data_IF_943462835100
#
_entry.id   IF_943462835100
#
_cell.length_a   1.000
_cell.length_b   1.000
_cell.length_c   1.000
_cell.angle_alpha   90.00
_cell.angle_beta   90.00
_cell.angle_gamma   90.00
#
_symmetry.space_group_name_H-M   'P 1'
#
loop_
_entity.id
_entity.type
_entity.pdbx_description
1 polymer ?
#
# COMPACT_ATOMS: atom_id res chain seq x y z
N UNK A 1 13.67 60.25 -16.81
CA UNK A 1 12.64 59.75 -16.70
C UNK A 1 13.13 58.50 -15.33
N UNK A 2 12.81 58.88 -14.04
CA UNK A 2 13.11 57.35 -13.12
C UNK A 2 12.45 56.32 -13.55
N UNK A 3 13.27 55.35 -12.62
CA UNK A 3 12.82 54.38 -12.04
C UNK A 3 13.95 53.04 -11.31
N UNK A 4 14.24 53.13 -10.17
CA UNK A 4 15.05 52.44 -9.63
C UNK A 4 14.53 51.32 -9.09
N UNK A 5 15.30 50.23 -9.21
CA UNK A 5 14.52 48.57 -8.95
C UNK A 5 15.66 48.27 -7.49
N UNK A 6 15.23 48.62 -6.64
CA UNK A 6 15.39 48.09 -4.90
C UNK A 6 15.16 46.76 -5.40
N UNK A 7 15.29 45.77 -5.39
CA UNK A 7 15.17 44.43 -5.63
C UNK A 7 14.73 44.21 -3.67
N UNK A 8 13.69 43.50 -3.47
CA UNK A 8 13.11 43.66 -2.46
C UNK A 8 13.28 42.19 -2.12
N UNK A 9 14.29 42.15 -1.68
CA UNK A 9 14.10 40.37 -0.90
C UNK A 9 13.01 39.75 -0.07
N UNK A 10 12.40 39.35 -0.60
CA UNK A 10 10.98 38.52 0.23
C UNK A 10 12.17 37.53 0.87
N UNK A 11 12.23 37.37 1.89
CA UNK A 11 12.07 35.93 2.75
C UNK A 11 10.98 35.24 2.66
N UNK A 12 10.37 34.45 1.83
CA UNK A 12 9.49 33.59 1.87
C UNK A 12 9.65 32.81 3.26
N UNK A 13 9.48 32.97 4.62
CA UNK A 13 9.44 31.80 5.64
C UNK A 13 8.04 31.35 5.14
N UNK A 14 8.01 30.08 4.37
CA UNK A 14 7.78 28.87 4.59
C UNK A 14 7.52 28.19 5.63
N UNK A 15 6.69 28.98 6.69
CA UNK A 15 6.20 27.93 7.38
C UNK A 15 5.59 26.06 7.15
N UNK A 16 6.36 25.79 7.17
CA UNK A 16 6.70 24.09 6.69
C UNK A 16 5.68 23.44 7.76
N UNK A 17 4.02 23.86 7.29
CA UNK A 17 3.21 22.59 8.67
C UNK A 17 3.81 21.79 8.61
N UNK A 18 4.71 21.17 9.41
CA UNK A 18 4.92 19.72 9.47
C UNK A 18 4.48 18.95 8.73
N UNK A 19 4.57 18.48 7.48
CA UNK A 19 3.79 17.83 6.83
C UNK A 19 3.90 16.21 7.82
N UNK A 20 2.93 15.71 8.22
CA UNK A 20 2.99 14.93 9.04
C UNK A 20 3.34 13.26 8.36
N UNK A 21 3.67 12.76 8.92
CA UNK A 21 4.23 11.32 8.26
C UNK A 21 2.91 10.69 7.76
N UNK A 22 3.11 10.28 6.45
CA UNK A 22 1.85 9.66 5.05
C UNK A 22 0.69 10.18 5.84
N UNK A 23 0.36 11.94 6.12
CA UNK A 23 -0.51 12.96 6.26
C UNK A 23 -0.74 13.21 7.67
N UNK A 24 -0.19 12.73 8.65
CA UNK A 24 -0.57 12.52 10.01
C UNK A 24 0.99 13.02 11.31
N UNK A 25 0.71 13.97 11.92
CA UNK A 25 2.07 13.48 12.60
C UNK A 25 2.05 12.44 14.05
N UNK A 26 1.10 11.42 14.16
CA UNK A 26 0.64 11.13 15.06
C UNK A 26 0.94 9.61 14.38
N UNK A 27 1.73 9.48 13.14
CA UNK A 27 2.24 8.11 12.70
C UNK A 27 3.43 8.46 12.42
N UNK A 28 3.91 9.57 12.80
CA UNK A 28 5.60 9.52 12.78
C UNK A 28 6.67 8.67 13.56
N UNK A 29 6.12 8.59 14.94
CA UNK A 29 6.78 7.44 15.75
C UNK A 29 6.33 6.08 15.64
N UNK A 30 5.13 6.10 14.88
CA UNK A 30 4.73 4.81 14.51
C UNK A 30 5.75 3.46 13.43
N UNK A 31 5.85 2.39 14.38
CA UNK A 31 6.76 1.69 13.00
C UNK A 31 5.91 1.12 11.66
N UNK A 32 6.34 0.87 10.80
CA UNK A 32 6.28 0.45 9.08
C UNK A 32 4.89 -0.41 9.51
N UNK A 33 5.38 -1.60 10.31
CA UNK A 33 4.78 -2.50 10.58
C UNK A 33 3.84 -2.19 11.84
N UNK A 34 3.53 -1.09 12.43
CA UNK A 34 2.06 -1.09 13.09
C UNK A 34 1.49 0.13 12.63
N UNK A 35 1.43 0.39 11.13
CA UNK A 35 0.36 1.09 10.53
C UNK A 35 -0.83 -0.11 9.53
N UNK A 36 -1.94 0.96 9.33
CA UNK A 36 -2.50 0.42 8.50
C UNK A 36 -2.34 1.00 7.12
N UNK A 37 -2.45 0.32 6.36
CA UNK A 37 -2.75 1.21 4.43
C UNK A 37 -3.62 0.79 3.71
N UNK A 38 -4.05 2.01 3.05
CA UNK A 38 -5.07 1.42 1.78
C UNK A 38 -4.29 0.83 0.69
N UNK A 39 -3.94 -0.08 0.10
CA UNK A 39 -3.78 -0.35 -1.33
C UNK A 39 -4.76 -0.30 -2.38
N UNK A 40 -4.36 0.07 -3.65
CA UNK A 40 -5.10 -0.03 -4.89
C UNK A 40 -4.99 -1.24 -5.48
N UNK A 41 -5.19 -1.85 -6.05
CA UNK A 41 -5.67 -3.39 -6.30
C UNK A 41 -5.57 -3.17 -7.85
N UNK A 42 -4.78 -3.93 -8.68
CA UNK A 42 -5.03 -3.58 -10.19
C UNK A 42 -4.98 -2.18 -10.99
N UNK A 43 -3.80 -1.55 -10.63
CA UNK A 43 -3.95 -0.21 -10.82
C UNK A 43 -2.90 -0.23 -12.49
N UNK A 44 -3.14 -0.91 -13.18
CA UNK A 44 -2.65 -1.36 -14.63
C UNK A 44 -3.48 -1.37 -15.34
N UNK A 45 -4.56 -1.50 -15.44
CA UNK A 45 -5.22 -2.44 -16.70
C UNK A 45 -6.34 -1.52 -17.09
N UNK A 46 -6.72 -0.63 -16.51
CA UNK A 46 -7.82 0.05 -17.40
C UNK A 46 -8.84 1.40 -16.77
N UNK A 47 -8.12 2.31 -16.30
CA UNK A 47 -8.54 3.52 -15.96
C UNK A 47 -7.67 4.71 -16.16
N UNK A 48 -8.21 5.45 -17.36
CA UNK A 48 -7.18 7.11 -17.59
C UNK A 48 -7.66 7.67 -16.37
N UNK A 49 -8.50 7.81 -15.92
CA UNK A 49 -9.33 8.84 -14.84
C UNK A 49 -8.61 9.19 -13.53
N UNK A 50 -7.91 8.21 -13.36
CA UNK A 50 -6.80 8.21 -11.96
C UNK A 50 -6.16 8.78 -11.58
N UNK A 51 -6.39 10.02 -11.68
CA UNK A 51 -4.90 11.21 -11.35
C UNK A 51 -5.53 11.52 -9.29
N UNK A 52 -4.60 10.84 -8.73
CA UNK A 52 -4.42 11.48 -7.54
C UNK A 52 -5.17 12.36 -7.26
N UNK A 53 -6.73 11.86 -6.18
CA UNK A 53 -7.11 12.54 -5.51
C UNK A 53 -7.11 11.64 -3.92
N UNK A 54 -6.38 11.46 -3.13
CA UNK A 54 -6.61 11.10 -1.46
C UNK A 54 -5.92 10.16 -1.10
N UNK A 55 -4.71 10.00 -0.03
CA UNK A 55 -4.14 9.45 0.81
C UNK A 55 -3.19 7.65 0.22
N UNK A 56 -1.93 8.68 0.08
CA UNK A 56 -0.57 7.34 -0.16
C UNK A 56 -0.71 6.85 -1.45
N UNK A 57 -2.00 6.89 -2.59
CA UNK A 57 -1.92 5.54 -3.64
C UNK A 57 -1.17 6.66 -4.49
N UNK A 58 0.05 6.97 -4.69
CA UNK A 58 1.06 7.88 -5.74
C UNK A 58 0.08 7.23 -6.97
N UNK A 59 -0.05 8.74 -7.78
CA UNK A 59 -0.64 8.20 -9.07
C UNK A 59 0.77 8.43 -10.34
N UNK A 60 0.57 7.83 -11.34
CA UNK A 60 1.84 8.01 -12.00
C UNK A 60 1.96 8.59 -12.39
N UNK A 61 3.10 9.82 -12.56
CA UNK A 61 3.81 10.47 -12.33
C UNK A 61 4.01 11.91 -11.47
N UNK A 62 3.51 11.81 -10.35
CA UNK A 62 3.83 12.36 -8.89
C UNK A 62 4.83 12.16 -8.37
N UNK A 63 5.10 13.44 -8.05
CA UNK A 63 6.34 12.86 -6.89
C UNK A 63 5.99 12.37 -5.46
N UNK A 64 6.63 11.29 -5.07
CA UNK A 64 6.71 10.61 -3.89
C UNK A 64 6.76 11.87 -2.76
N UNK A 65 5.72 12.54 -1.77
CA UNK A 65 5.83 13.11 -1.43
C UNK A 65 6.97 13.28 -0.44
N UNK A 66 7.53 14.31 0.09
CA UNK A 66 8.78 13.61 0.64
C UNK A 66 8.52 13.42 2.37
N UNK A 67 7.11 13.86 2.91
CA UNK A 67 6.82 13.31 4.26
C UNK A 67 6.39 11.60 3.80
N UNK A 68 5.90 11.10 2.95
CA UNK A 68 5.56 9.94 2.48
C UNK A 68 6.47 8.72 2.25
N UNK A 69 5.96 7.50 3.26
CA UNK A 69 6.59 6.00 2.81
C UNK A 69 5.63 5.41 2.31
N UNK A 70 6.29 4.95 1.39
CA UNK A 70 5.15 4.13 0.13
C UNK A 70 4.82 2.39 0.32
N UNK A 71 4.56 1.73 -0.38
CA UNK A 71 4.68 0.33 -0.56
C UNK A 71 4.18 0.04 -2.06
N UNK A 72 5.11 -0.24 -2.27
CA UNK A 72 5.09 -1.62 -3.64
C UNK A 72 4.47 -2.67 -3.52
N UNK A 73 3.66 -3.27 -4.19
CA UNK A 73 3.51 -4.25 -4.39
C UNK A 73 3.25 -5.13 -5.87
N UNK A 74 4.02 -5.30 -6.22
CA UNK A 74 4.30 -6.35 -7.61
C UNK A 74 3.66 -7.65 -7.91
N UNK A 75 2.75 -8.16 -8.67
CA UNK A 75 2.71 -9.69 -9.43
C UNK A 75 4.04 -9.73 -10.02
N UNK A 76 4.42 -10.94 -9.94
CA UNK A 76 5.58 -11.51 -11.30
C UNK A 76 5.01 -13.11 -11.21
N UNK A 77 3.49 -13.23 -12.26
CA UNK A 77 2.73 -14.59 -12.74
C UNK A 77 3.72 -15.25 -13.31
N UNK A 78 4.52 -14.46 -14.35
CA UNK A 78 5.76 -15.23 -15.20
C UNK A 78 6.71 -15.35 -14.82
N UNK A 79 6.73 -14.99 -13.63
CA UNK A 79 8.18 -15.67 -12.84
C UNK A 79 9.05 -15.40 -13.13
N UNK A 80 9.27 -13.27 -14.45
CA UNK A 80 10.70 -12.98 -14.72
C UNK A 80 11.77 -12.79 -13.64
N UNK A 81 12.64 -12.71 -14.11
CA UNK A 81 14.16 -12.70 -13.07
C UNK A 81 13.84 -11.42 -12.53
N UNK A 82 13.77 -11.00 -11.27
CA UNK A 82 14.16 -9.74 -10.26
C UNK A 82 15.05 -8.29 -11.33
N UNK A 83 15.88 -8.96 -12.13
CA UNK A 83 17.07 -7.74 -11.93
C UNK A 83 15.85 -7.03 -13.13
N UNK A 84 14.93 -7.40 -14.24
CA UNK A 84 14.14 -6.46 -14.61
C UNK A 84 13.52 -5.69 -13.95
N UNK A 85 12.62 -6.41 -12.63
CA UNK A 85 12.44 -5.03 -12.09
C UNK A 85 13.31 -4.44 -11.47
N UNK A 86 14.30 -4.45 -10.82
CA UNK A 86 15.62 -3.58 -10.44
C UNK A 86 15.91 -2.91 -11.53
N UNK A 87 16.43 -3.14 -12.59
CA UNK A 87 16.84 -1.92 -13.62
C UNK A 87 15.45 -1.05 -13.97
N UNK A 88 14.23 -1.46 -13.58
CA UNK A 88 13.11 -0.52 -13.89
C UNK A 88 13.29 -0.02 -12.64
N UNK A 89 13.25 -0.21 -11.62
CA UNK A 89 13.41 0.90 -10.06
C UNK A 89 14.90 1.75 -10.53
N UNK A 90 15.62 1.31 -10.73
CA UNK A 90 16.73 2.38 -10.94
C UNK A 90 16.37 3.29 -11.97
N UNK A 91 16.29 3.18 -13.49
CA UNK A 91 15.99 3.52 -14.24
C UNK A 91 14.92 5.11 -14.18
N UNK A 92 13.50 4.43 -13.12
CA UNK A 92 12.68 5.28 -12.74
C UNK A 92 12.94 6.50 -11.24
N UNK A 93 14.53 5.69 -11.42
CA UNK A 93 15.05 6.53 -10.00
C UNK A 93 14.68 5.84 -8.53
N UNK A 94 13.30 4.81 -8.63
CA UNK A 94 12.87 4.71 -7.44
C UNK A 94 13.33 3.85 -6.35
N UNK A 95 14.64 3.18 -7.32
CA UNK A 95 15.57 2.13 -6.27
C UNK A 95 16.54 3.22 -5.35
N UNK A 96 16.38 4.47 -5.17
CA UNK A 96 17.38 5.73 -4.30
C UNK A 96 16.45 5.45 -3.04
N UNK A 97 14.97 5.43 -3.35
CA UNK A 97 14.15 5.62 -2.17
C UNK A 97 13.94 4.16 -1.37
N UNK A 98 14.09 3.21 -2.15
CA UNK A 98 13.69 1.53 -1.53
C UNK A 98 14.59 1.28 -0.39
N UNK A 99 13.70 0.82 0.84
CA UNK A 99 14.15 0.62 1.61
C UNK A 99 14.72 -0.84 1.66
N UNK A 100 16.40 -1.28 2.02
CA UNK A 100 16.83 -2.55 2.08
C UNK A 100 17.06 -2.92 3.13
N UNK A 101 16.23 -4.26 3.94
CA UNK A 101 16.51 -4.81 5.45
C UNK A 101 17.56 -4.97 5.40
N UNK A 102 18.91 -4.76 6.46
CA UNK A 102 19.85 -5.41 6.41
C UNK A 102 19.60 -6.79 6.75
N UNK A 103 19.08 -7.53 7.17
CA UNK A 103 18.53 -9.39 7.13
C UNK A 103 16.91 -9.31 7.04
N UNK A 104 16.18 -10.27 7.48
CA UNK A 104 14.61 -10.65 7.72
C UNK A 104 14.63 -10.04 8.72
N UNK A 105 13.59 -8.46 8.56
CA UNK A 105 13.19 -8.32 10.24
C UNK A 105 12.12 -8.76 10.70
N UNK A 106 12.05 -9.22 12.31
CA UNK A 106 10.61 -9.53 12.68
C UNK A 106 10.04 -8.13 12.54
N UNK A 107 8.60 -7.84 12.99
CA UNK A 107 7.52 -7.02 12.65
C UNK A 107 8.18 -5.88 13.64
N UNK A 108 8.49 -5.91 15.10
CA UNK A 108 9.20 -5.30 15.79
C UNK A 108 10.37 -4.81 15.47
N UNK A 109 10.93 -5.01 14.44
CA UNK A 109 12.32 -4.56 14.11
C UNK A 109 12.15 -3.33 13.06
N UNK A 110 11.22 -3.26 12.82
CA UNK A 110 10.97 -2.44 11.61
C UNK A 110 10.99 -0.89 12.25
N UNK A 111 11.55 0.19 10.90
CA UNK A 111 11.85 1.25 11.81
C UNK A 111 10.30 1.99 11.47
N UNK A 112 10.21 2.69 12.36
CA UNK A 112 9.55 4.01 12.15
C UNK A 112 9.66 4.37 11.14
N UNK A 113 8.07 5.80 10.57
CA UNK A 113 8.06 6.33 9.50
C UNK A 113 8.65 7.40 9.35
N UNK A 114 8.59 8.14 10.25
CA UNK A 114 9.92 9.22 10.48
C UNK A 114 11.38 8.93 10.36
N UNK A 115 11.86 7.60 10.25
CA UNK A 115 13.42 7.21 10.74
C UNK A 115 13.71 6.59 8.96
N UNK A 116 12.47 6.43 8.01
CA UNK A 116 12.40 5.98 7.39
C UNK A 116 12.17 7.37 6.25
N UNK A 117 11.69 8.25 6.38
CA UNK A 117 11.53 9.32 5.84
C UNK A 117 12.65 10.19 6.20
N UNK A 118 13.55 10.54 6.97
CA UNK A 118 14.72 11.09 7.75
C UNK A 118 15.91 10.34 6.89
N UNK A 119 16.32 8.60 6.77
CA UNK A 119 16.78 8.18 6.26
C UNK A 119 16.89 8.34 4.39
N UNK A 120 15.81 9.17 3.94
CA UNK A 120 15.22 9.24 2.68
C UNK A 120 15.01 7.27 1.95
N UNK A 121 14.70 6.40 2.83
CA UNK A 121 14.45 4.92 2.37
C UNK A 121 13.03 5.31 2.69
N UNK A 122 12.31 5.68 1.54
CA UNK A 122 10.53 5.64 2.28
C UNK A 122 10.00 5.02 1.23
N UNK A 123 10.40 3.80 0.22
CA UNK A 123 9.50 2.98 -0.52
C UNK A 123 10.17 1.64 0.34
N UNK A 124 8.91 0.75 0.17
CA UNK A 124 9.04 -0.52 0.92
C UNK A 124 8.63 -1.40 -0.75
N UNK A 125 8.98 -2.21 -1.29
CA UNK A 125 8.41 -3.40 -2.25
C UNK A 125 8.60 -4.16 -2.09
N UNK A 126 7.66 -5.46 -2.26
CA UNK A 126 7.12 -6.93 -2.66
C UNK A 126 6.68 -7.37 -3.39
N UNK A 127 7.43 -8.12 -4.05
CA UNK A 127 7.46 -8.93 -5.16
C UNK A 127 6.84 -10.31 -5.10
N UNK A 128 5.72 -10.90 -4.84
CA UNK A 128 5.04 -11.94 -4.71
C UNK A 128 6.01 -12.89 -5.50
N UNK A 129 6.19 -13.49 -6.12
CA UNK A 129 7.48 -14.67 -7.04
C UNK A 129 8.84 -14.05 -7.84
N UNK A 130 9.59 -15.25 -7.25
CA UNK A 130 11.36 -14.89 -7.94
C UNK A 130 11.80 -13.77 -7.60
N UNK A 131 11.38 -12.99 -6.47
CA UNK A 131 12.13 -12.21 -5.67
C UNK A 131 13.77 -12.98 -5.38
N UNK A 132 14.71 -11.96 -5.23
CA UNK A 132 15.57 -12.55 -4.95
C UNK A 132 16.58 -11.58 -4.27
N UNK A 133 16.49 -11.19 -2.61
CA UNK A 133 17.35 -10.15 -2.11
C UNK A 133 18.49 -10.72 -2.27
N UNK A 134 19.82 -11.39 -3.00
CA UNK A 134 21.03 -11.47 -3.18
C UNK A 134 20.85 -10.92 -4.50
N UNK A 135 20.38 -10.40 -5.75
CA UNK A 135 20.73 -9.97 -6.90
C UNK A 135 19.84 -8.79 -6.49
N UNK A 136 18.36 -8.35 -6.22
CA UNK A 136 17.98 -7.16 -6.07
C UNK A 136 17.71 -6.90 -4.43
N UNK A 137 18.31 -6.59 -3.74
CA UNK A 137 18.56 -6.27 -2.21
C UNK A 137 17.28 -5.58 -1.71
N UNK A 138 17.01 -4.82 -2.65
CA UNK A 138 15.66 -3.98 -2.21
C UNK A 138 14.10 -4.21 -2.48
N UNK A 139 14.20 -5.36 -3.46
CA UNK A 139 12.98 -5.99 -3.96
C UNK A 139 12.79 -7.25 -2.95
N UNK A 140 11.56 -7.15 -1.89
CA UNK A 140 11.47 -7.62 -0.58
C UNK A 140 10.72 -9.33 -1.64
N UNK A 141 10.75 -10.06 -0.94
CA UNK A 141 10.07 -11.66 -1.12
C UNK A 141 9.07 -11.13 -0.30
N UNK A 142 7.53 -11.16 -1.04
CA UNK A 142 6.06 -10.47 -0.30
C UNK A 142 5.89 -12.12 0.93
N UNK A 143 5.70 -13.43 0.32
CA UNK A 143 5.51 -13.93 1.36
C UNK A 143 6.28 -14.44 2.09
N UNK A 144 7.69 -14.17 2.09
CA UNK A 144 8.51 -14.01 3.17
C UNK A 144 8.29 -13.13 4.52
N UNK A 145 7.86 -12.12 4.37
CA UNK A 145 7.42 -10.82 5.41
C UNK A 145 5.49 -10.88 5.20
N UNK A 146 5.25 -11.08 4.60
CA UNK A 146 3.23 -11.12 4.30
C UNK A 146 2.88 -12.70 4.00
N UNK A 147 1.55 -12.23 4.48
CA UNK A 147 0.34 -13.23 4.15
C UNK A 147 -0.82 -12.73 3.60
N UNK A 148 -1.48 -13.36 2.75
CA UNK A 148 -2.78 -12.50 2.10
C UNK A 148 -4.17 -13.53 2.15
N UNK A 149 -5.16 -12.98 2.26
CA UNK A 149 -6.23 -13.59 2.22
C UNK A 149 -6.60 -13.90 0.94
N UNK A 150 -7.84 -14.86 0.59
CA UNK A 150 -8.37 -15.15 -0.46
C UNK A 150 -8.81 -14.25 -1.50
N UNK A 151 -8.49 -14.21 -3.00
CA UNK A 151 -8.64 -12.77 -3.70
C UNK A 151 -10.05 -13.36 -4.73
N UNK A 152 -10.39 -12.44 -5.71
CA UNK A 152 -11.58 -12.88 -6.59
C UNK A 152 -12.72 -13.76 -5.72
N UNK A 153 -13.17 -12.64 -5.18
CA UNK A 153 -14.52 -12.84 -3.67
C UNK A 153 -15.88 -12.52 -4.75
N UNK A 154 -16.43 -13.28 -4.73
CA UNK A 154 -17.53 -12.75 -5.37
C UNK A 154 -19.34 -12.82 -4.03
N UNK A 155 -18.71 -13.26 -2.85
CA UNK A 155 -19.71 -12.80 -1.62
C UNK A 155 -19.50 -11.56 -1.57
N UNK A 156 -20.37 -10.47 -1.21
CA UNK A 156 -19.90 -9.33 -0.89
C UNK A 156 -19.82 -9.22 1.05
N UNK A 157 -20.12 -10.21 1.37
CA UNK A 157 -20.14 -9.96 2.52
C UNK A 157 -18.28 -10.27 3.28
N UNK A 158 -17.70 -10.99 2.68
CA UNK A 158 -16.38 -11.14 2.69
C UNK A 158 -15.91 -12.39 3.79
N UNK A 159 -16.69 -13.15 4.00
CA UNK A 159 -17.41 -13.82 5.22
C UNK A 159 -16.12 -14.75 5.63
N UNK A 160 -15.05 -14.42 5.75
CA UNK A 160 -13.57 -14.88 6.14
C UNK A 160 -12.42 -13.92 5.93
N UNK A 161 -11.47 -13.93 7.21
CA UNK A 161 -9.64 -13.69 7.12
C UNK A 161 -9.08 -15.32 7.19
N UNK A 162 -9.01 -15.94 6.15
CA UNK A 162 -8.08 -17.21 6.45
C UNK A 162 -7.01 -16.68 5.66
N UNK A 163 -5.60 -17.36 5.58
CA UNK A 163 -4.24 -17.34 5.03
C UNK A 163 -4.25 -18.27 3.67
N UNK A 164 -4.50 -17.65 2.56
CA UNK A 164 -4.38 -18.51 1.47
C UNK A 164 -3.36 -18.42 0.54
N UNK A 165 -1.92 -17.26 0.85
CA UNK A 165 -0.85 -17.59 0.20
C UNK A 165 -0.30 -16.63 1.17
N UNK A 166 1.24 -17.31 1.10
CA UNK A 166 1.52 -18.29 1.07
C UNK A 166 0.56 -19.50 1.34
N UNK A 167 0.23 -20.86 0.91
CA UNK A 167 -0.46 -22.11 1.33
C UNK A 167 0.05 -22.59 2.42
N UNK A 168 -0.42 -22.75 3.42
CA UNK A 168 -0.22 -23.70 4.77
C UNK A 168 0.72 -22.50 5.43
N UNK A 169 0.88 -21.51 5.42
CA UNK A 169 1.65 -20.60 6.23
C UNK A 169 0.97 -20.16 7.31
N UNK A 170 1.58 -19.33 8.43
CA UNK A 170 0.95 -19.00 9.69
C UNK A 170 0.90 -17.46 9.60
N UNK A 171 0.04 -17.11 9.72
CA UNK A 171 0.02 -15.29 9.93
C UNK A 171 0.81 -14.89 10.76
N UNK A 172 1.80 -15.53 12.02
CA UNK A 172 2.33 -15.20 13.40
C UNK A 172 4.04 -14.39 12.80
N UNK A 173 4.33 -13.06 12.85
CA UNK A 173 5.50 -12.66 12.24
C UNK A 173 5.30 -11.92 10.78
N UNK A 174 4.14 -12.02 10.37
CA UNK A 174 4.24 -11.51 9.10
C UNK A 174 3.16 -10.15 9.16
N UNK A 175 3.39 -9.54 7.70
CA UNK A 175 2.14 -8.03 7.51
C UNK A 175 0.86 -9.24 6.46
N UNK A 176 -0.22 -8.36 7.17
CA UNK A 176 -1.49 -9.01 6.33
C UNK A 176 -1.55 -7.57 5.43
N UNK A 177 -2.25 -8.47 4.36
CA UNK A 177 -2.98 -8.15 3.30
C UNK A 177 -3.74 -8.79 3.27
N UNK A 178 -5.10 -7.58 3.18
CA UNK A 178 -6.60 -8.07 3.01
C UNK A 178 -7.46 -7.78 1.67
N UNK A 179 -7.25 -9.18 1.30
CA UNK A 179 -8.00 -8.83 -0.27
C UNK A 179 -9.23 -8.38 0.30
N UNK A 180 -10.08 -7.33 -0.06
CA UNK A 180 -11.13 -6.35 0.12
C UNK A 180 -11.30 -6.21 -1.18
N UNK A 181 -11.59 -7.17 -2.25
CA UNK A 181 -11.60 -7.04 -4.05
C UNK A 181 -13.24 -7.91 -3.89
N UNK A 182 -14.05 -7.29 -4.35
CA UNK A 182 -15.08 -7.55 -5.16
C UNK A 182 -15.32 -8.11 -6.42
N UNK A 183 -15.65 -9.43 -7.38
CA UNK A 183 -15.51 -9.64 -8.28
C UNK A 183 -17.24 -9.95 -8.35
N UNK A 184 -18.02 -9.49 -9.65
CA UNK A 184 -18.79 -10.52 -10.33
C UNK A 184 -18.82 -11.33 -11.17
N UNK A 185 -18.97 -12.10 -11.32
CA UNK A 185 -19.03 -13.09 -12.39
C UNK A 185 -19.93 -13.06 -13.56
N UNK A 186 -19.28 -13.02 -15.15
CA UNK A 186 -19.77 -12.52 -16.00
C UNK A 186 -20.51 -13.69 -16.71
N UNK A 187 -19.85 -15.23 -16.41
CA UNK A 187 -20.52 -16.58 -17.00
C UNK A 187 -20.73 -17.56 -15.68
N UNK A 188 -21.87 -18.28 -15.52
CA UNK A 188 -21.77 -19.06 -14.48
C UNK A 188 -20.43 -20.34 -14.85
N UNK A 189 -20.06 -20.67 -13.38
CA UNK A 189 -19.34 -21.50 -13.02
C UNK A 189 -18.21 -21.29 -12.54
N UNK A 190 -17.29 -22.62 -12.17
CA UNK A 190 -16.46 -22.13 -11.31
C UNK A 190 -14.96 -21.61 -12.30
N UNK A 191 -15.15 -21.83 -13.35
CA UNK A 191 -13.72 -20.99 -14.60
C UNK A 191 -14.50 -20.00 -15.32
N UNK A 192 -15.84 -19.08 -14.29
CA UNK A 192 -16.30 -18.13 -15.23
C UNK A 192 -15.39 -16.55 -15.23
N UNK A 193 -15.81 -16.38 -16.52
CA UNK A 193 -15.09 -14.80 -15.95
C UNK A 193 -15.04 -13.51 -15.03
N UNK A 194 -14.38 -13.69 -14.01
CA UNK A 194 -14.61 -12.79 -13.24
C UNK A 194 -14.32 -10.74 -14.01
N UNK A 195 -15.06 -10.08 -13.10
CA UNK A 195 -14.63 -8.77 -13.28
C UNK A 195 -14.90 -7.80 -12.39
N UNK A 196 -13.80 -7.01 -11.58
CA UNK A 196 -14.15 -6.29 -10.70
C UNK A 196 -15.65 -5.50 -10.73
N UNK A 197 -16.77 -5.12 -9.40
CA UNK A 197 -17.42 -4.73 -9.25
C UNK A 197 -17.51 -3.26 -9.06
N UNK A 198 -17.29 -2.40 -10.45
CA UNK A 198 -16.71 -1.08 -10.40
C UNK A 198 -18.11 -0.48 -10.39
N UNK A 199 -19.91 -0.73 -10.36
CA UNK A 199 -21.11 -0.09 -9.28
C UNK A 199 -21.27 -0.97 -8.32
N UNK A 200 -20.85 -1.67 -7.80
CA UNK A 200 -20.97 -1.89 -6.23
C UNK A 200 -19.63 -1.46 -5.21
N UNK A 201 -18.41 -0.44 -6.17
CA UNK A 201 -17.74 -0.06 -5.64
C UNK A 201 -18.05 1.31 -4.09
N UNK A 202 -18.51 1.50 -4.40
CA UNK A 202 -18.66 2.28 -2.81
C UNK A 202 -19.26 2.19 -2.26
N UNK A 203 -19.77 0.83 -2.15
CA UNK A 203 -20.45 -0.07 -1.07
C UNK A 203 -19.46 -0.94 -0.50
N UNK A 204 -18.72 -0.90 -1.27
CA UNK A 204 -17.40 -2.54 -0.84
C UNK A 204 -16.46 -1.57 -0.41
N UNK A 205 -16.17 -0.28 -0.89
CA UNK A 205 -14.99 0.39 -0.04
C UNK A 205 -15.68 1.53 0.89
N UNK A 206 -16.55 0.97 1.37
CA UNK A 206 -17.14 1.73 2.72
C UNK A 206 -16.89 1.37 3.48
N UNK A 207 -16.56 2.32 4.91
CA UNK A 207 -16.01 2.19 6.32
C UNK A 207 -17.22 0.49 7.07
N UNK A 208 -17.88 0.36 6.30
CA UNK A 208 -18.80 -0.30 7.34
C UNK A 208 -18.60 -1.72 6.75
N UNK A 209 -18.44 -2.18 5.14
CA UNK A 209 -17.70 -3.44 4.76
C UNK A 209 -16.18 -3.48 4.97
N UNK A 210 -15.76 -2.83 5.12
CA UNK A 210 -13.71 -2.60 5.08
C UNK A 210 -13.92 -2.79 6.71
N UNK A 211 -14.64 -1.97 7.18
CA UNK A 211 -14.46 -2.90 9.18
C UNK A 211 -15.38 -4.22 9.61
N UNK A 212 -16.67 -4.74 8.80
CA UNK A 212 -16.54 -5.82 9.08
C UNK A 212 -15.68 -7.01 8.85
N UNK A 213 -15.02 -7.11 7.17
CA UNK A 213 -13.89 -7.87 7.29
C UNK A 213 -12.55 -7.87 8.51
N UNK A 214 -12.18 -6.92 8.93
CA UNK A 214 -11.24 -5.98 9.49
C UNK A 214 -11.50 -6.85 11.01
N UNK A 215 -12.75 -6.96 11.43
CA UNK A 215 -13.29 -7.36 12.42
C UNK A 215 -13.19 -8.72 12.42
N UNK A 216 -13.08 -9.48 11.51
CA UNK A 216 -12.87 -10.74 11.32
C UNK A 216 -11.49 -11.26 11.35
N UNK A 217 -10.65 -11.07 10.73
CA UNK A 217 -9.23 -10.80 10.76
C UNK A 217 -8.51 -10.18 12.17
N UNK A 218 -8.88 -9.42 12.67
CA UNK A 218 -8.52 -9.50 14.45
C UNK A 218 -9.07 -10.46 15.15
N UNK A 219 -10.29 -11.25 14.90
CA UNK A 219 -10.52 -12.05 15.90
C UNK A 219 -9.68 -13.40 15.59
N UNK A 220 -9.11 -13.78 13.78
CA UNK A 220 -8.60 -14.93 13.41
C UNK A 220 -7.09 -14.82 13.70
N UNK A 221 -6.46 -13.76 13.88
CA UNK A 221 -4.98 -13.08 13.87
C UNK A 221 -4.84 -12.53 15.10
N UNK A 222 -5.54 -11.87 15.54
CA UNK A 222 -4.81 -11.19 17.34
C UNK A 222 -4.49 -9.74 16.61
N UNK A 223 -4.87 -9.18 15.66
CA UNK A 223 -3.89 -7.81 14.87
C UNK A 223 -4.11 -7.38 14.26
N UNK A 224 -4.30 -5.76 14.11
CA UNK A 224 -5.27 -4.97 13.18
C UNK A 224 -4.85 -5.15 11.80
N UNK A 225 -5.16 -5.33 10.59
CA UNK A 225 -4.62 -5.57 9.41
C UNK A 225 -3.61 -4.64 8.51
N UNK A 226 -2.29 -4.97 8.54
CA UNK A 226 -1.42 -3.70 7.48
C UNK A 226 -2.10 -2.94 6.43
N UNK A 227 -2.18 -4.23 5.21
CA UNK A 227 -2.89 -3.82 3.91
C UNK A 227 -4.13 -3.95 3.41
N UNK A 228 -4.93 -3.40 3.35
CA UNK A 228 -6.36 -3.27 2.58
C UNK A 228 -6.46 -3.26 1.27
N UNK A 229 -6.70 -4.26 0.49
CA UNK A 229 -6.11 -3.56 -1.11
C UNK A 229 -7.84 -3.70 -1.78
N UNK A 230 -8.02 -2.73 -2.45
CA UNK A 230 -9.24 -2.41 -2.87
C UNK A 230 -9.50 -1.97 -4.70
N UNK A 231 -10.20 -3.09 -5.40
CA UNK A 231 -10.51 -1.80 -7.04
C UNK A 231 -11.33 -0.26 -6.54
N UNK A 232 -10.31 0.34 -7.03
CA UNK A 232 -11.54 1.94 -7.28
C UNK A 232 -11.45 2.17 -5.85
N UNK A 233 -9.81 1.94 -5.54
CA UNK A 233 -9.93 2.65 -3.88
C UNK A 233 -10.43 4.05 -3.81
N UNK A 234 -10.47 5.05 -4.66
CA UNK A 234 -11.33 6.65 -4.79
C UNK A 234 -12.18 6.13 -4.45
N UNK A 235 -13.04 5.28 -4.79
CA UNK A 235 -14.97 5.68 -4.40
C UNK A 235 -15.19 4.47 -3.55
N UNK A 236 -16.04 5.32 -2.54
CA UNK A 236 -15.98 5.24 -0.91
C UNK A 236 -15.37 5.91 0.13
N UNK A 237 -14.73 5.03 1.18
CA UNK A 237 -14.94 5.83 2.16
C UNK A 237 -13.57 5.10 2.79
N UNK A 238 -12.14 4.45 1.95
CA UNK A 238 -11.46 3.58 2.48
C UNK A 238 -10.46 4.65 3.00
N UNK A 239 -10.34 5.88 2.58
CA UNK A 239 -8.83 6.28 3.72
C UNK A 239 -9.89 7.01 5.22
N UNK A 240 -11.12 6.85 5.13
CA UNK A 240 -11.59 7.36 6.62
C UNK A 240 -11.71 5.87 7.39
N UNK A 241 -11.94 4.43 6.74
CA UNK A 241 -11.50 3.23 7.28
C UNK A 241 -10.24 3.08 7.75
N UNK A 242 -8.66 3.44 6.73
CA UNK A 242 -7.53 3.71 7.04
C UNK A 242 -7.45 4.80 8.73
N UNK A 243 -8.00 5.66 8.53
CA UNK A 243 -7.80 6.50 10.00
C UNK A 243 -8.33 5.93 10.90
N UNK A 244 -9.56 4.71 11.23
CA UNK A 244 -10.28 4.52 12.17
C UNK A 244 -9.18 3.73 12.58
N UNK A 245 -8.85 2.63 12.13
CA UNK A 245 -7.46 1.23 12.20
C UNK A 245 -6.47 2.02 12.41
N UNK A 246 -5.92 3.24 12.29
CA UNK A 246 -4.82 3.68 12.70
C UNK A 246 -5.03 4.57 13.82
N UNK A 247 -6.31 4.89 14.45
CA UNK A 247 -6.70 5.73 15.46
C UNK A 247 -6.77 7.29 15.40
N UNK A 248 -6.86 7.90 14.10
CA UNK A 248 -6.31 8.89 13.50
C UNK A 248 -8.07 9.86 13.71
N UNK A 249 -9.22 9.44 13.83
CA UNK A 249 -10.61 9.74 13.68
C UNK A 249 -11.37 9.03 15.54
#
# INVERSE_FOLDING_TARGET
MRINFQSLLLLASFASSAAGCNGDARLCGRKYSNITQIGAHNRGAADPESGARGGGAVGYGDPLPASSVVTLLLTNQDKADVSIFGKAMVNSGLAKFAYTPPKKLALNEWPTLQEMINSNKRLVMFLDYHADTAKVPYILDEFAYCFETPFSQTDPKFPQCSVDRPPNASSAGRFSIINHVLDIALTPGKDGVLIPDILGAEKTNSVASIMAQVGLCQMAHGTTPNFILLDYAERGEAIKAQNIMNHLV
#
